data_IF_119324075238
#
_entry.id   IF_119324075238
#
_cell.length_a   1.000
_cell.length_b   1.000
_cell.length_c   1.000
_cell.angle_alpha   90.00
_cell.angle_beta   90.00
_cell.angle_gamma   90.00
#
_symmetry.space_group_name_H-M   'P 1'
#
loop_
_entity.id
_entity.type
_entity.pdbx_description
1 polymer ?
#
# COMPACT_ATOMS: atom_id res chain seq x y z
N UNK A 1 -13.87 -35.46 -18.26
CA UNK A 1 -13.67 -34.16 -18.88
C UNK A 1 -13.04 -33.06 -17.44
N UNK A 2 -12.01 -32.35 -18.50
CA UNK A 2 -10.44 -31.21 -17.38
C UNK A 2 -11.12 -29.79 -16.96
N UNK A 3 -11.74 -29.93 -15.82
CA UNK A 3 -12.06 -29.08 -14.84
C UNK A 3 -10.98 -27.97 -15.07
N UNK A 4 -11.23 -26.83 -15.83
CA UNK A 4 -10.08 -25.68 -15.68
C UNK A 4 -10.64 -24.80 -14.88
N UNK A 5 -9.54 -24.41 -13.43
CA UNK A 5 -10.02 -23.57 -12.29
C UNK A 5 -9.34 -22.25 -13.20
N UNK A 6 -10.35 -21.26 -13.04
CA UNK A 6 -10.11 -19.95 -13.13
C UNK A 6 -9.84 -19.26 -11.82
N UNK A 7 -8.80 -18.07 -12.13
CA UNK A 7 -8.44 -17.05 -11.47
C UNK A 7 -9.61 -16.72 -10.56
N UNK A 8 -9.12 -17.02 -9.16
CA UNK A 8 -10.34 -16.28 -8.09
C UNK A 8 -9.96 -15.07 -7.99
N UNK A 9 -10.97 -14.11 -8.18
CA UNK A 9 -11.10 -12.39 -7.72
C UNK A 9 -11.58 -12.06 -6.82
N UNK A 10 -10.82 -11.73 -5.88
CA UNK A 10 -11.67 -11.91 -4.20
C UNK A 10 -11.77 -9.64 -4.38
N UNK A 11 -13.23 -9.46 -4.11
CA UNK A 11 -13.33 -7.83 -4.19
C UNK A 11 -13.44 -7.83 -2.48
N UNK A 12 -13.04 -7.01 -1.88
CA UNK A 12 -13.15 -6.37 -0.61
C UNK A 12 -13.22 -4.79 -0.30
N UNK A 13 -14.75 -4.83 -0.27
CA UNK A 13 -15.47 -3.37 0.33
C UNK A 13 -14.04 -2.27 0.84
N UNK A 14 -14.55 -1.19 0.77
CA UNK A 14 -13.41 -0.17 1.07
C UNK A 14 -13.39 0.16 2.87
N UNK A 15 -14.86 -0.31 3.67
CA UNK A 15 -15.67 -0.04 5.24
C UNK A 15 -15.76 -1.72 5.45
N UNK A 16 -15.33 -2.66 4.78
CA UNK A 16 -15.21 -3.97 5.19
C UNK A 16 -13.98 -4.68 5.96
N UNK A 17 -12.83 -3.43 5.95
CA UNK A 17 -11.55 -3.94 6.71
C UNK A 17 -11.60 -2.65 7.81
N UNK A 18 -11.30 -2.84 9.07
CA UNK A 18 -10.99 -2.15 9.98
C UNK A 18 -9.53 -1.38 9.60
N UNK A 19 -9.50 0.06 10.25
CA UNK A 19 -8.22 0.53 10.10
C UNK A 19 -7.90 0.41 11.87
N UNK A 20 -6.11 -0.13 11.88
CA UNK A 20 -5.61 -0.39 13.34
C UNK A 20 -4.96 1.00 13.59
N UNK A 21 -4.99 1.15 14.87
CA UNK A 21 -3.78 2.38 15.34
C UNK A 21 -3.17 1.36 15.33
N UNK A 22 -1.44 2.10 15.19
CA UNK A 22 -0.08 2.01 15.25
C UNK A 22 0.47 2.47 15.98
N UNK A 23 -0.21 3.04 17.21
CA UNK A 23 0.65 3.12 18.42
C UNK A 23 1.38 5.18 18.42
N UNK A 24 0.70 5.77 17.12
CA UNK A 24 1.04 7.07 16.76
C UNK A 24 0.67 8.00 16.45
N UNK A 25 -1.17 7.64 16.43
CA UNK A 25 -2.14 8.72 15.79
C UNK A 25 -2.11 8.60 14.36
N UNK A 26 -1.23 7.62 13.67
CA UNK A 26 -1.82 7.04 12.34
C UNK A 26 -2.55 5.65 12.16
N UNK A 27 -3.35 5.57 11.76
CA UNK A 27 -3.37 4.41 11.58
C UNK A 27 -3.10 2.97 9.77
N UNK A 28 -3.21 2.19 9.97
CA UNK A 28 -3.02 1.30 8.68
C UNK A 28 -4.31 0.17 8.94
N UNK A 29 -4.51 0.16 7.16
CA UNK A 29 -5.42 -0.71 6.91
C UNK A 29 -4.98 -1.91 6.12
N UNK A 30 -4.81 -3.71 6.75
CA UNK A 30 -3.97 -4.33 5.98
C UNK A 30 -5.14 -5.13 4.68
N UNK A 31 -5.14 -5.16 3.41
CA UNK A 31 -6.06 -5.03 2.59
C UNK A 31 -5.35 -6.60 1.60
N UNK A 32 -4.29 -6.91 1.83
CA UNK A 32 -3.77 -8.51 1.65
C UNK A 32 -2.59 -8.35 1.82
N UNK A 33 -2.49 -10.07 2.33
CA UNK A 33 -0.90 -10.12 2.33
C UNK A 33 -0.70 -11.67 1.54
N UNK A 34 0.07 -11.88 0.77
CA UNK A 34 0.73 -13.24 -0.16
C UNK A 34 2.12 -13.25 0.46
N UNK A 35 2.67 -14.32 1.51
CA UNK A 35 3.46 -14.28 2.52
C UNK A 35 4.56 -14.82 1.62
N UNK A 36 3.49 -16.06 0.71
CA UNK A 36 4.62 -16.68 -0.16
C UNK A 36 5.71 -15.69 -1.14
N UNK A 37 4.81 -14.78 -1.77
CA UNK A 37 5.05 -13.69 -2.52
C UNK A 37 5.89 -12.61 -2.40
N UNK A 38 5.73 -12.55 -1.16
CA UNK A 38 6.60 -10.90 -0.53
C UNK A 38 5.46 -9.79 -0.44
N UNK A 39 4.23 -10.23 -0.68
CA UNK A 39 3.18 -9.24 -1.57
C UNK A 39 2.55 -8.92 0.16
N UNK A 40 2.35 -7.00 -0.31
CA UNK A 40 1.21 -6.79 1.34
C UNK A 40 0.91 -5.63 0.39
N UNK A 41 -0.39 -5.16 0.41
CA UNK A 41 -1.25 -4.25 0.17
C UNK A 41 -1.91 -3.70 1.03
N UNK A 42 -1.60 -2.38 1.64
CA UNK A 42 -1.75 -1.41 2.46
C UNK A 42 -2.62 -0.07 2.67
N UNK A 43 -3.55 0.46 3.12
CA UNK A 43 -3.60 2.02 3.18
C UNK A 43 -3.04 2.53 4.30
N UNK A 44 -2.71 3.41 4.64
CA UNK A 44 -2.54 4.25 5.82
C UNK A 44 -2.91 5.67 5.47
N UNK A 45 -3.30 5.82 6.61
CA UNK A 45 -3.23 7.18 7.24
C UNK A 45 -2.32 7.39 8.41
N UNK A 46 -1.36 8.42 7.79
CA UNK A 46 -0.30 9.44 8.66
C UNK A 46 -0.94 10.19 9.22
N UNK A 47 -0.39 10.47 10.67
CA UNK A 47 -0.93 11.80 11.18
C UNK A 47 0.31 13.12 10.42
N UNK A 48 -0.22 14.24 10.59
CA UNK A 48 1.00 15.59 10.25
C UNK A 48 2.33 15.69 10.84
N UNK A 49 3.35 15.50 9.98
CA UNK A 49 4.86 15.29 10.32
C UNK A 49 4.85 13.79 10.49
N UNK A 50 4.77 12.87 10.35
CA UNK A 50 4.82 11.78 10.51
C UNK A 50 5.95 11.70 9.66
N UNK A 51 7.24 10.89 9.97
CA UNK A 51 8.40 10.72 9.39
C UNK A 51 8.72 9.36 9.47
N UNK A 52 8.82 8.73 8.82
CA UNK A 52 9.40 6.92 8.41
C UNK A 52 11.00 7.20 8.55
N UNK A 53 10.96 5.92 9.38
CA UNK A 53 12.67 5.47 9.37
C UNK A 53 13.23 5.11 8.49
N UNK A 54 14.30 5.90 7.88
CA UNK A 54 15.19 5.15 6.69
C UNK A 54 15.46 3.81 6.68
N UNK A 55 14.95 3.21 5.09
CA UNK A 55 14.51 1.80 5.43
C UNK A 55 15.33 1.21 3.56
N UNK A 56 16.31 0.19 3.55
CA UNK A 56 16.00 -0.38 2.46
C UNK A 56 15.08 -0.95 2.00
N UNK A 57 14.37 -0.83 0.52
CA UNK A 57 13.41 -1.48 -0.07
C UNK A 57 14.19 -2.95 -0.49
N UNK A 58 13.79 -4.48 0.01
CA UNK A 58 14.41 -5.42 -1.15
C UNK A 58 13.63 -5.81 -2.50
N UNK A 59 12.70 -4.98 -3.23
CA UNK A 59 11.77 -5.43 -3.78
C UNK A 59 10.94 -3.98 -4.41
N UNK A 60 10.25 -4.50 -5.19
CA UNK A 60 9.62 -2.64 -6.44
C UNK A 60 8.61 -2.46 -4.95
N UNK A 61 7.96 -1.22 -4.86
CA UNK A 61 6.97 -0.37 -4.22
C UNK A 61 6.54 0.43 -5.29
N UNK A 62 4.73 0.55 -4.85
CA UNK A 62 4.20 0.92 -5.87
C UNK A 62 3.28 1.77 -4.87
N UNK A 63 3.42 3.20 -4.84
CA UNK A 63 2.31 3.85 -3.71
C UNK A 63 1.27 5.18 -4.52
N UNK A 64 0.31 5.50 -4.04
CA UNK A 64 -0.36 6.55 -4.65
C UNK A 64 -0.60 7.31 -3.34
N UNK A 65 -0.69 8.49 -3.82
CA UNK A 65 -1.22 9.32 -2.29
C UNK A 65 -3.09 10.47 -3.25
N UNK A 66 -3.75 9.53 -2.81
CA UNK A 66 -4.98 9.98 -2.93
C UNK A 66 -5.70 11.67 -1.54
N UNK A 67 -5.22 11.77 -0.64
CA UNK A 67 -5.60 13.09 0.31
C UNK A 67 -4.24 13.36 0.43
N UNK A 68 -3.99 14.56 0.47
CA UNK A 68 -2.11 15.50 0.97
C UNK A 68 -1.10 14.99 0.46
N UNK A 69 -0.11 15.35 0.82
CA UNK A 69 0.96 15.18 -0.27
C UNK A 69 2.17 14.20 1.15
N UNK A 70 3.25 13.63 0.74
CA UNK A 70 4.11 12.47 1.01
C UNK A 70 5.18 13.04 0.34
N UNK A 71 6.21 13.10 0.92
CA UNK A 71 7.43 13.45 0.63
C UNK A 71 8.32 12.29 1.05
N UNK A 72 9.29 11.81 -0.44
CA UNK A 72 10.22 10.94 0.04
C UNK A 72 11.59 11.51 -0.49
N UNK A 73 12.34 11.44 0.87
CA UNK A 73 13.59 12.55 0.98
C UNK A 73 14.57 11.59 0.61
N UNK A 74 15.65 11.36 -0.41
CA UNK A 74 16.42 11.03 -0.70
C UNK A 74 16.53 9.59 -1.76
N UNK A 75 15.49 9.30 -2.64
CA UNK A 75 15.38 9.03 -3.55
C UNK A 75 14.45 9.00 -4.73
N UNK A 76 15.00 9.56 -5.78
CA UNK A 76 14.43 9.69 -7.17
C UNK A 76 13.46 9.02 -7.58
N UNK A 77 11.99 8.80 -6.97
CA UNK A 77 11.07 8.01 -7.49
C UNK A 77 10.73 8.87 -8.71
N UNK A 78 11.17 8.12 -9.97
CA UNK A 78 10.75 8.59 -11.68
C UNK A 78 9.01 7.59 -11.10
N UNK A 79 8.33 8.59 -11.00
CA UNK A 79 7.20 7.30 -11.21
C UNK A 79 7.02 7.65 -12.81
N UNK A 80 6.61 6.18 -13.25
CA UNK A 80 6.24 5.96 -14.63
C UNK A 80 4.56 6.36 -14.49
N UNK A 81 4.13 6.38 -13.87
CA UNK A 81 2.63 6.74 -13.64
C UNK A 81 1.93 8.18 -13.02
N UNK A 82 2.24 9.41 -14.01
CA UNK A 82 1.61 10.33 -13.67
C UNK A 82 1.82 11.28 -14.70
N UNK A 83 1.35 10.49 -16.02
CA UNK A 83 0.96 11.67 -16.95
C UNK A 83 -0.46 12.72 -16.83
N UNK A 84 0.03 13.58 -16.63
CA UNK A 84 -0.88 14.79 -16.47
C UNK A 84 -1.47 15.12 -17.56
N UNK A 85 -3.08 15.09 -17.26
CA UNK A 85 -3.97 15.66 -17.82
C UNK A 85 -3.67 17.30 -17.55
#
# INVERSE_FOLDING_TARGET
MTTIELPKAVHIGADELPFVDIGDASRRKVIQVREAEGLWIVENVFRAGYEVQRHKHTGPVCAYTNVRSLEVQGVQLRLPCLSAG
#
